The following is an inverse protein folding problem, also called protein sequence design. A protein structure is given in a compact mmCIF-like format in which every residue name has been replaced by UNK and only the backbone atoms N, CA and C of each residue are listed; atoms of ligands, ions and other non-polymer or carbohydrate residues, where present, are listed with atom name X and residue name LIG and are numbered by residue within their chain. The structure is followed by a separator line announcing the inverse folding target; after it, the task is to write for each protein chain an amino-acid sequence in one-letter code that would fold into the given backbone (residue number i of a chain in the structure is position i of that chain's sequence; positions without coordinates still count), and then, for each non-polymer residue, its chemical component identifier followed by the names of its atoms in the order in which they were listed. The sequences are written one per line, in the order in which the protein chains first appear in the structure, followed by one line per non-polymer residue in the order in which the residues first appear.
data_IF_872027412835
#
_entry.id   IF_872027412835
#
_cell.length_a   1.000
_cell.length_b   1.000
_cell.length_c   1.000
_cell.angle_alpha   90.00
_cell.angle_beta   90.00
_cell.angle_gamma   90.00
#
_symmetry.space_group_name_H-M   'P 1'
#
loop_
_entity.id
_entity.type
_entity.pdbx_description
1 polymer ?
#
# COMPACT_ATOMS: atom_id res chain seq x y z
N UNK A 1 44.77 17.66 -32.27
CA UNK A 1 43.60 18.51 -31.47
C UNK A 1 43.14 19.02 -31.96
N UNK A 2 41.60 18.83 -32.14
CA UNK A 2 40.83 19.09 -32.95
C UNK A 2 39.94 20.11 -32.18
N UNK A 3 40.22 21.79 -32.26
CA UNK A 3 39.43 22.63 -31.40
C UNK A 3 37.58 22.27 -32.18
N UNK A 4 36.80 22.28 -31.30
CA UNK A 4 35.63 21.82 -31.15
C UNK A 4 34.68 23.37 -30.69
N UNK A 5 34.07 23.76 -32.29
CA UNK A 5 33.28 24.84 -31.65
C UNK A 5 32.53 25.57 -30.95
N UNK A 6 32.35 26.54 -30.13
CA UNK A 6 32.07 27.00 -28.70
C UNK A 6 30.60 26.47 -28.72
N UNK A 7 29.64 26.29 -30.07
CA UNK A 7 28.38 26.29 -30.85
C UNK A 7 27.89 24.79 -30.58
N UNK A 8 28.84 23.75 -30.87
CA UNK A 8 29.07 22.95 -30.94
C UNK A 8 28.59 22.31 -29.28
N UNK A 9 29.77 22.76 -28.59
CA UNK A 9 29.33 22.33 -27.02
C UNK A 9 28.27 22.65 -26.21
N UNK A 10 27.74 24.07 -26.92
CA UNK A 10 25.89 24.40 -26.17
C UNK A 10 25.38 23.34 -26.50
N UNK A 11 24.78 23.04 -28.09
CA UNK A 11 24.01 22.60 -28.74
C UNK A 11 24.10 20.81 -28.05
N UNK A 12 25.38 20.44 -27.47
CA UNK A 12 25.43 19.11 -26.48
C UNK A 12 25.12 18.70 -25.50
N UNK A 13 25.46 20.41 -24.51
CA UNK A 13 24.62 20.63 -23.72
C UNK A 13 23.42 20.31 -23.39
N UNK A 14 22.88 21.59 -24.58
CA UNK A 14 20.76 21.48 -24.69
C UNK A 14 20.44 20.10 -24.67
N UNK A 15 20.91 19.11 -25.34
CA UNK A 15 20.31 17.64 -25.82
C UNK A 15 20.10 16.63 -25.03
N UNK A 16 21.49 17.21 -23.69
CA UNK A 16 21.35 15.87 -22.60
C UNK A 16 20.46 16.11 -21.21
N UNK A 17 19.97 17.98 -21.59
CA UNK A 17 18.64 17.81 -20.61
C UNK A 17 17.36 17.91 -20.91
N UNK A 18 17.46 17.32 -22.16
CA UNK A 18 16.13 17.38 -22.47
C UNK A 18 15.93 16.02 -22.74
N UNK A 19 16.98 14.81 -22.86
CA UNK A 19 17.11 13.39 -23.16
C UNK A 19 16.65 12.89 -21.34
N UNK A 20 17.13 14.08 -20.37
CA UNK A 20 16.80 13.14 -19.29
C UNK A 20 15.58 13.64 -18.39
N UNK A 21 14.60 14.40 -19.64
CA UNK A 21 13.54 14.76 -18.75
C UNK A 21 11.94 13.81 -18.78
N UNK A 22 12.26 13.10 -19.05
CA UNK A 22 11.09 11.82 -19.07
C UNK A 22 11.76 10.31 -17.93
N UNK A 23 11.27 10.33 -16.55
CA UNK A 23 10.38 9.57 -15.78
C UNK A 23 11.03 10.15 -14.65
N UNK A 24 9.60 11.25 -14.36
CA UNK A 24 9.61 11.25 -12.63
C UNK A 24 8.26 9.89 -12.32
N UNK A 25 8.85 8.94 -12.02
CA UNK A 25 8.01 7.72 -11.87
C UNK A 25 7.84 8.21 -10.24
N UNK A 26 6.81 9.43 -9.63
CA UNK A 26 6.47 9.84 -8.12
C UNK A 26 5.21 9.37 -8.00
N UNK A 27 4.68 7.84 -8.32
CA UNK A 27 3.68 7.25 -8.12
C UNK A 27 4.32 6.17 -6.59
N UNK A 28 5.35 5.73 -6.22
CA UNK A 28 5.34 5.17 -5.53
C UNK A 28 6.21 4.87 -4.21
N UNK A 29 6.36 6.70 -3.79
CA UNK A 29 6.90 7.58 -3.27
C UNK A 29 5.83 8.02 -1.58
N UNK A 30 4.24 7.33 -2.49
CA UNK A 30 3.30 8.21 -1.61
C UNK A 30 2.57 7.24 -0.96
N UNK A 31 2.94 5.31 -1.19
CA UNK A 31 2.30 4.96 -0.71
C UNK A 31 3.31 3.63 0.52
N UNK A 32 4.61 3.77 0.58
CA UNK A 32 5.41 3.37 1.36
C UNK A 32 5.98 3.90 2.74
N UNK A 33 5.20 4.75 2.52
CA UNK A 33 5.49 5.83 4.74
C UNK A 33 4.40 4.73 5.40
N UNK A 34 5.21 3.52 5.30
CA UNK A 34 5.18 2.52 6.66
C UNK A 34 5.25 3.47 7.67
N UNK A 35 4.53 3.64 8.77
CA UNK A 35 4.18 4.37 9.47
C UNK A 35 5.36 3.43 10.89
N UNK A 36 6.20 4.11 11.33
CA UNK A 36 7.26 3.08 12.18
C UNK A 36 6.20 2.37 13.37
N UNK A 37 5.34 2.80 13.23
CA UNK A 37 3.97 1.93 14.45
C UNK A 37 4.09 0.58 14.12
N UNK A 38 3.71 0.63 12.54
CA UNK A 38 3.25 -0.91 11.76
C UNK A 38 4.14 -1.73 12.46
N UNK A 39 5.83 -1.48 12.19
CA UNK A 39 6.91 -2.97 12.20
C UNK A 39 6.57 -3.12 13.46
N UNK A 40 6.25 -2.44 14.63
CA UNK A 40 6.15 -3.34 16.22
C UNK A 40 5.00 -4.41 15.86
N UNK A 41 4.12 -4.45 15.19
CA UNK A 41 2.97 -5.08 15.01
C UNK A 41 3.50 -6.86 14.68
N UNK A 42 4.51 -6.96 13.24
CA UNK A 42 4.83 -8.05 12.56
C UNK A 42 5.36 -8.93 13.63
N UNK A 43 5.10 -10.02 13.42
CA UNK A 43 5.54 -11.06 14.67
C UNK A 43 5.05 -11.34 16.51
N UNK A 44 4.47 -9.90 16.47
CA UNK A 44 4.15 -9.88 17.84
C UNK A 44 2.71 -10.88 17.95
N UNK A 45 1.96 -10.53 19.53
CA UNK A 45 1.00 -11.48 19.53
C UNK A 45 -0.23 -10.22 19.62
N UNK A 46 -1.26 -10.55 18.75
CA UNK A 46 -2.27 -9.68 18.33
C UNK A 46 -2.81 -9.92 20.30
N UNK A 47 -2.82 -8.43 20.35
CA UNK A 47 -3.95 -8.55 21.83
C UNK A 47 -5.08 -8.56 21.89
N UNK A 48 -5.98 -8.80 22.48
CA UNK A 48 -7.29 -9.30 22.93
C UNK A 48 -8.12 -7.50 22.37
N UNK A 49 -9.47 -7.79 21.32
CA UNK A 49 -9.84 -7.23 20.67
C UNK A 49 -11.42 -7.64 21.29
N UNK A 50 -11.88 -6.43 21.44
CA UNK A 50 -13.76 -6.54 21.35
C UNK A 50 -14.57 -6.09 20.95
N UNK A 51 -15.32 -6.43 19.96
CA UNK A 51 -16.65 -5.60 19.03
C UNK A 51 -17.79 -6.12 19.07
N UNK A 52 -18.94 -5.35 18.70
CA UNK A 52 -20.05 -5.67 18.55
C UNK A 52 -20.25 -5.56 16.67
N UNK A 53 -20.70 -6.74 16.22
CA UNK A 53 -20.37 -6.93 14.94
C UNK A 53 -21.90 -6.18 14.05
N UNK A 54 -21.83 -6.22 12.64
CA UNK A 54 -22.90 -5.57 12.21
C UNK A 54 -24.31 -6.28 12.30
N UNK A 55 -24.14 -7.57 12.83
CA UNK A 55 -25.59 -8.24 13.32
C UNK A 55 -25.65 -7.76 14.85
N UNK A 56 -25.22 -7.18 15.30
CA UNK A 56 -25.46 -6.93 16.93
C UNK A 56 -24.37 -7.74 18.01
N UNK A 57 -24.18 -8.58 17.13
CA UNK A 57 -23.01 -9.69 18.32
C UNK A 57 -22.08 -9.11 19.03
N UNK A 58 -21.80 -9.54 20.27
CA UNK A 58 -20.50 -9.24 20.71
C UNK A 58 -19.55 -10.34 20.37
N UNK A 59 -18.67 -9.82 20.14
CA UNK A 59 -16.93 -11.13 19.59
C UNK A 59 -16.16 -10.21 20.42
N UNK A 60 -15.26 -11.88 21.04
CA UNK A 60 -14.43 -11.01 22.29
C UNK A 60 -13.29 -12.24 21.60
N UNK A 61 -12.05 -11.82 20.95
CA UNK A 61 -11.41 -12.49 20.06
C UNK A 61 -10.77 -13.49 21.06
N UNK A 62 -10.86 -12.83 22.65
CA UNK A 62 -10.18 -14.18 23.33
C UNK A 62 -10.98 -15.32 23.71
N UNK A 63 -12.03 -16.08 23.14
CA UNK A 63 -12.59 -16.64 23.07
C UNK A 63 -12.20 -18.09 21.95
N UNK A 64 -11.86 -17.44 20.82
CA UNK A 64 -11.23 -17.82 19.66
C UNK A 64 -9.83 -18.45 19.61
N UNK A 65 -9.39 -18.46 20.73
CA UNK A 65 -8.14 -19.37 20.92
C UNK A 65 -8.57 -20.58 20.67
N UNK A 66 -7.12 -21.43 20.52
CA UNK A 66 -7.39 -22.80 19.97
C UNK A 66 -8.11 -22.86 18.09
N UNK A 67 -8.79 -21.65 17.80
CA UNK A 67 -9.37 -22.04 16.60
C UNK A 67 -8.44 -21.46 15.80
N UNK A 68 -8.82 -21.68 13.86
CA UNK A 68 -8.04 -21.30 12.90
C UNK A 68 -8.82 -20.22 12.65
N UNK A 69 -8.59 -18.53 12.63
CA UNK A 69 -9.27 -17.79 12.66
C UNK A 69 -8.59 -16.87 10.84
N UNK A 70 -9.70 -16.37 9.98
CA UNK A 70 -9.67 -15.72 9.14
C UNK A 70 -9.96 -13.91 9.39
N UNK A 71 -9.70 -13.10 9.43
CA UNK A 71 -9.16 -11.63 9.47
C UNK A 71 -9.42 -11.07 8.16
N UNK A 72 -10.48 -10.73 7.50
CA UNK A 72 -11.06 -9.89 6.59
C UNK A 72 -10.96 -8.36 6.90
N UNK A 73 -10.10 -8.02 5.78
CA UNK A 73 -9.92 -6.29 6.44
C UNK A 73 -10.75 -5.75 5.30
N UNK A 74 -11.81 -4.93 5.48
CA UNK A 74 -12.56 -4.05 3.72
C UNK A 74 -13.64 -2.91 4.53
N UNK A 75 -14.33 -2.52 3.97
CA UNK A 75 -14.92 -1.16 4.12
C UNK A 75 -15.58 -1.30 3.57
N UNK A 76 -16.88 -0.98 3.30
CA UNK A 76 -18.53 -0.71 2.73
C UNK A 76 -18.24 -0.14 1.71
N UNK A 77 -16.91 0.79 1.88
CA UNK A 77 -16.79 1.84 0.28
C UNK A 77 -15.08 1.60 -0.60
N UNK A 78 -15.05 0.16 -0.72
CA UNK A 78 -13.89 -0.49 -1.08
C UNK A 78 -14.82 -1.14 -2.23
N UNK A 79 -14.12 -1.26 -3.24
CA UNK A 79 -14.88 -1.98 -4.64
C UNK A 79 -15.05 -3.55 -4.51
N UNK A 80 -13.68 -4.09 -4.20
CA UNK A 80 -13.37 -5.31 -3.70
C UNK A 80 -13.46 -5.91 -2.18
N UNK A 81 -14.20 -5.04 -1.59
CA UNK A 81 -14.66 -5.39 -0.36
C UNK A 81 -15.85 -6.53 -0.26
N UNK A 82 -16.50 -4.97 -1.47
CA UNK A 82 -17.90 -6.10 -1.44
C UNK A 82 -18.47 -7.18 -2.59
N UNK A 83 -17.24 -7.32 -3.49
CA UNK A 83 -17.91 -8.20 -4.36
C UNK A 83 -17.78 -9.32 -3.11
N UNK A 84 -16.26 -9.99 -2.33
CA UNK A 84 -15.94 -11.15 -1.33
C UNK A 84 -17.39 -11.06 -0.27
N UNK A 85 -17.76 -9.83 -0.13
CA UNK A 85 -19.16 -10.03 0.76
C UNK A 85 -20.40 -10.68 0.39
N UNK A 86 -20.75 -10.28 -1.45
CA UNK A 86 -21.94 -11.47 -2.16
C UNK A 86 -21.43 -12.29 -1.84
N UNK A 87 -19.92 -12.61 -2.14
CA UNK A 87 -19.60 -14.01 -2.52
C UNK A 87 -19.95 -14.82 -1.40
N UNK A 88 -19.70 -14.66 0.05
CA UNK A 88 -19.13 -15.18 0.90
C UNK A 88 -20.75 -15.46 1.87
N UNK A 89 -21.90 -14.87 1.36
CA UNK A 89 -23.42 -14.63 1.58
C UNK A 89 -23.98 -15.79 1.22
N UNK A 90 -23.12 -16.29 0.09
CA UNK A 90 -24.00 -17.18 -1.03
C UNK A 90 -23.48 -18.42 -0.99
N UNK A 91 -22.66 -19.05 0.45
CA UNK A 91 -22.05 -19.99 0.30
C UNK A 91 -22.54 -20.48 2.27
#
# INVERSE_FOLDING_TARGET
MRNLPNNAALLALGAVFVLSGCKQNIGEALYNQEDSAHKTFVGNRVEGFKFTSMKGEHVDFARLRGSVVLLDFWATWTTDGMELLAAKKAA
#
